data_IF_488091319685
#
_entry.id   IF_488091319685
#
_cell.length_a   1.000
_cell.length_b   1.000
_cell.length_c   1.000
_cell.angle_alpha   90.00
_cell.angle_beta   90.00
_cell.angle_gamma   90.00
#
_symmetry.space_group_name_H-M   'P 1'
#
loop_
_entity.id
_entity.type
_entity.pdbx_description
1 polymer ?
#
# COMPACT_ATOMS: atom_id res chain seq x y z
N UNK A 1 24.62 14.10 64.71
CA UNK A 1 24.91 13.54 63.64
C UNK A 1 23.86 13.10 62.50
N UNK A 2 23.27 13.69 61.95
CA UNK A 2 22.31 13.15 61.39
C UNK A 2 22.44 12.53 59.93
N UNK A 3 22.37 11.09 59.52
CA UNK A 3 22.78 10.66 58.32
C UNK A 3 21.12 10.75 57.10
N UNK A 4 21.99 11.82 56.60
CA UNK A 4 20.57 11.94 55.26
C UNK A 4 20.97 10.87 54.15
N UNK A 5 19.90 9.94 54.23
CA UNK A 5 19.90 8.67 53.16
C UNK A 5 19.46 9.31 51.84
N UNK A 6 20.57 9.59 51.06
CA UNK A 6 19.86 9.95 49.66
C UNK A 6 19.57 8.78 49.29
N UNK A 7 17.75 8.52 49.01
CA UNK A 7 17.59 7.85 47.80
C UNK A 7 17.17 8.46 46.36
N UNK A 8 18.46 7.82 45.70
CA UNK A 8 18.43 7.99 44.27
C UNK A 8 17.40 7.18 43.30
N UNK A 9 16.12 7.68 43.18
CA UNK A 9 15.32 7.16 42.21
C UNK A 9 15.53 7.07 40.89
N UNK A 10 16.14 5.73 40.58
CA UNK A 10 16.29 5.43 39.25
C UNK A 10 15.17 5.00 38.50
N UNK A 11 15.34 6.27 37.96
CA UNK A 11 13.82 6.19 36.51
C UNK A 11 14.00 5.45 35.49
N UNK A 12 14.05 3.88 35.56
CA UNK A 12 14.41 3.54 34.24
C UNK A 12 13.30 3.27 33.43
N UNK A 13 13.02 4.86 32.28
CA UNK A 13 12.27 4.94 31.26
C UNK A 13 12.40 3.76 30.12
N UNK A 14 11.17 2.87 30.43
CA UNK A 14 11.09 1.98 29.48
C UNK A 14 10.83 2.33 28.15
N UNK A 15 11.90 2.79 27.50
CA UNK A 15 11.19 3.24 26.01
C UNK A 15 10.72 1.92 25.20
N UNK A 16 9.19 1.60 25.59
CA UNK A 16 8.82 0.82 24.32
C UNK A 16 8.69 1.16 23.20
N UNK A 17 10.13 0.92 22.53
CA UNK A 17 9.44 0.99 21.29
C UNK A 17 8.85 0.43 20.72
N UNK A 18 7.24 1.62 20.49
CA UNK A 18 6.50 1.00 19.45
C UNK A 18 6.92 1.01 17.68
N UNK A 19 6.81 -0.62 17.78
CA UNK A 19 7.13 -0.74 16.58
C UNK A 19 6.07 -0.54 15.69
N UNK A 20 5.98 0.52 14.82
CA UNK A 20 4.54 0.92 14.09
C UNK A 20 4.80 -0.18 12.78
N UNK A 21 4.07 -0.73 13.09
CA UNK A 21 4.19 -2.78 12.56
C UNK A 21 3.38 -2.39 10.73
N UNK A 22 4.16 -1.22 9.65
CA UNK A 22 3.44 -1.36 8.29
C UNK A 22 3.01 -2.75 8.76
N UNK A 23 1.67 -2.85 7.46
CA UNK A 23 0.92 -3.81 7.29
C UNK A 23 1.68 -4.35 6.04
N UNK A 24 2.40 -5.71 5.32
CA UNK A 24 2.40 -6.66 4.74
C UNK A 24 1.49 -7.37 4.29
N UNK A 25 1.16 -6.76 3.02
CA UNK A 25 -0.25 -7.63 2.13
C UNK A 25 0.44 -7.80 0.67
N UNK A 26 -0.45 -8.60 0.12
CA UNK A 26 -0.43 -9.09 -1.31
C UNK A 26 -2.07 -9.58 -1.40
N UNK A 27 -2.45 -9.00 -2.73
CA UNK A 27 -3.45 -9.22 -3.28
C UNK A 27 -4.21 -9.37 -4.61
N UNK A 28 -5.02 -10.14 -4.93
CA UNK A 28 -5.70 -9.71 -6.15
C UNK A 28 -6.30 -8.77 -6.33
N UNK A 29 -6.11 -7.63 -7.20
CA UNK A 29 -7.14 -6.51 -7.45
C UNK A 29 -7.97 -6.37 -8.81
N UNK A 30 -9.04 -5.82 -8.71
CA UNK A 30 -9.75 -5.48 -9.99
C UNK A 30 -10.02 -3.87 -9.83
N UNK A 31 -9.81 -3.91 -11.10
CA UNK A 31 -9.65 -2.04 -11.73
C UNK A 31 -10.71 -1.41 -12.20
N UNK A 32 -11.86 -1.02 -11.97
CA UNK A 32 -13.04 -0.47 -12.81
C UNK A 32 -13.21 0.74 -12.89
N UNK A 33 -12.75 1.00 -14.24
CA UNK A 33 -13.32 2.27 -14.64
C UNK A 33 -14.34 3.10 -15.05
N UNK A 34 -15.05 4.52 -15.23
CA UNK A 34 -16.33 4.64 -15.42
C UNK A 34 -16.66 4.53 -16.84
N UNK A 35 -15.99 4.49 -17.39
CA UNK A 35 -15.82 4.03 -18.94
C UNK A 35 -16.46 2.51 -18.90
N UNK A 36 -16.08 2.12 -17.97
CA UNK A 36 -16.62 0.34 -18.15
C UNK A 36 -15.53 -0.45 -18.29
N UNK A 37 -14.39 0.07 -18.66
CA UNK A 37 -12.53 -0.51 -18.54
C UNK A 37 -12.43 -1.52 -17.29
N UNK A 38 -12.41 -2.51 -17.48
CA UNK A 38 -11.95 -3.70 -15.98
C UNK A 38 -10.56 -4.16 -16.70
N UNK A 39 -9.42 -3.73 -15.28
CA UNK A 39 -8.20 -4.35 -15.30
C UNK A 39 -8.09 -5.01 -14.08
N UNK A 40 -7.16 -5.94 -14.21
CA UNK A 40 -6.80 -6.98 -12.83
C UNK A 40 -5.25 -7.17 -12.80
N UNK A 41 -5.39 -7.55 -12.11
CA UNK A 41 -3.56 -7.72 -11.37
C UNK A 41 -3.65 -8.08 -10.19
N UNK A 42 -2.08 -8.26 -9.61
CA UNK A 42 -1.85 -8.39 -8.63
C UNK A 42 -1.15 -7.19 -7.71
N UNK A 43 -1.14 -6.92 -6.31
CA UNK A 43 -0.64 -5.60 -5.92
C UNK A 43 0.25 -6.37 -4.36
N UNK A 44 1.32 -6.20 -4.13
CA UNK A 44 1.68 -6.41 -3.47
C UNK A 44 2.38 -5.00 -2.77
N UNK A 45 2.28 -5.23 -0.93
CA UNK A 45 2.82 -3.91 -0.35
C UNK A 45 3.56 -4.32 0.81
N UNK A 46 5.20 -3.99 0.79
CA UNK A 46 5.90 -4.21 2.36
C UNK A 46 6.46 -3.18 2.50
N UNK A 47 5.94 -2.53 3.87
CA UNK A 47 6.64 -1.17 4.17
C UNK A 47 6.54 -0.22 3.38
N UNK A 48 7.73 0.41 2.78
CA UNK A 48 7.40 1.77 2.07
C UNK A 48 7.70 1.19 0.07
N UNK A 49 7.24 0.06 -0.13
CA UNK A 49 7.80 -1.08 -1.15
C UNK A 49 6.60 -1.76 -1.75
N UNK A 50 6.35 -1.12 -2.85
CA UNK A 50 4.73 -1.87 -3.31
C UNK A 50 5.21 -1.74 -5.08
N UNK A 51 4.55 -2.77 -5.30
CA UNK A 51 4.68 -3.36 -6.52
C UNK A 51 3.03 -3.31 -6.93
N UNK A 52 2.78 -3.10 -7.91
CA UNK A 52 1.48 -3.02 -8.63
C UNK A 52 1.36 -3.41 -9.98
N UNK A 53 1.03 -4.99 -10.50
CA UNK A 53 1.25 -5.39 -11.89
C UNK A 53 -0.14 -5.93 -12.16
N UNK A 54 -0.61 -5.27 -13.38
CA UNK A 54 -1.43 -5.54 -14.33
C UNK A 54 -1.20 -7.02 -15.24
N UNK A 55 -2.29 -7.59 -14.82
CA UNK A 55 -2.12 -9.41 -15.96
C UNK A 55 -2.21 -9.20 -17.46
N UNK A 56 -2.50 -8.24 -17.78
CA UNK A 56 -2.82 -7.44 -19.05
C UNK A 56 -0.98 -7.05 -19.76
N UNK A 57 -0.89 -7.98 -20.04
CA UNK A 57 1.02 -7.80 -20.70
C UNK A 57 0.90 -6.38 -21.73
N UNK A 58 0.51 -5.99 -22.04
CA UNK A 58 0.20 -4.48 -22.45
C UNK A 58 -0.04 -3.16 -21.42
N UNK A 59 -0.40 -4.10 -20.20
CA UNK A 59 0.17 -2.79 -19.37
C UNK A 59 1.23 -2.48 -18.39
N UNK A 60 1.60 -1.43 -17.42
CA UNK A 60 2.69 -1.49 -17.11
C UNK A 60 3.06 -2.64 -15.73
N UNK A 61 4.11 -2.56 -15.28
CA UNK A 61 4.14 -2.64 -13.95
C UNK A 61 4.80 -1.11 -12.83
N UNK A 62 3.90 -1.20 -11.78
CA UNK A 62 4.25 -0.11 -11.25
C UNK A 62 5.16 -0.71 -9.94
N UNK A 63 6.15 0.00 -9.22
CA UNK A 63 7.52 -0.07 -8.28
C UNK A 63 7.31 0.86 -7.69
N UNK A 64 6.93 1.35 -5.97
CA UNK A 64 7.58 2.02 -5.54
C UNK A 64 8.47 1.58 -4.76
N UNK A 65 9.46 2.65 -4.58
CA UNK A 65 10.60 1.82 -3.66
C UNK A 65 10.92 3.41 -2.85
N UNK A 66 10.34 3.46 -1.44
CA UNK A 66 9.96 4.75 -0.51
C UNK A 66 9.86 6.14 -1.80
N UNK A 67 10.44 7.19 -1.70
CA UNK A 67 9.77 8.22 -2.57
C UNK A 67 10.00 7.95 -3.98
N UNK A 68 10.68 7.21 -4.95
CA UNK A 68 10.70 6.11 -5.96
C UNK A 68 9.60 5.93 -6.64
N UNK A 69 8.69 5.96 -7.63
CA UNK A 69 7.94 5.40 -8.72
C UNK A 69 8.40 4.85 -9.73
N UNK A 70 8.50 4.04 -10.06
CA UNK A 70 9.13 3.67 -11.22
C UNK A 70 7.74 3.08 -12.21
N UNK A 71 7.71 3.11 -13.71
CA UNK A 71 7.01 2.20 -14.50
C UNK A 71 8.08 1.08 -15.42
N UNK A 72 7.38 -0.06 -14.72
CA UNK A 72 8.14 -1.38 -16.45
C UNK A 72 7.10 -1.68 -17.25
N UNK A 73 7.68 -1.20 -18.44
CA UNK A 73 7.45 -1.48 -19.65
C UNK A 73 7.36 -2.97 -19.80
N UNK A 74 6.37 -4.28 -20.04
CA UNK A 74 6.52 -5.19 -20.20
C UNK A 74 6.76 -5.42 -21.81
N UNK A 75 6.61 -4.83 -22.31
CA UNK A 75 6.83 -5.14 -23.85
C UNK A 75 8.57 -4.57 -24.24
N UNK A 76 8.36 -3.15 -23.93
CA UNK A 76 9.80 -2.59 -24.11
C UNK A 76 10.79 -3.15 -23.28
N UNK A 77 10.92 -3.85 -22.13
CA UNK A 77 11.84 -4.52 -21.23
C UNK A 77 12.19 -2.72 -20.37
N UNK A 78 11.51 -1.96 -20.55
CA UNK A 78 11.96 -0.28 -20.27
C UNK A 78 11.78 -0.20 -19.01
N UNK A 79 12.76 0.20 -17.95
CA UNK A 79 12.10 1.01 -16.80
C UNK A 79 12.27 2.42 -17.26
N UNK A 80 10.73 3.36 -16.80
CA UNK A 80 10.67 4.80 -16.34
C UNK A 80 10.71 5.05 -14.89
N UNK A 81 11.35 6.07 -14.61
CA UNK A 81 11.06 6.80 -13.54
C UNK A 81 10.01 7.82 -13.54
N UNK A 82 9.57 8.01 -13.57
CA UNK A 82 8.14 8.83 -13.21
C UNK A 82 8.01 9.77 -11.97
N UNK A 83 7.46 10.90 -12.01
CA UNK A 83 7.50 12.06 -10.82
C UNK A 83 6.17 12.53 -11.00
N UNK A 84 5.54 11.71 -11.47
CA UNK A 84 3.81 11.91 -11.25
C UNK A 84 3.27 10.99 -10.28
N UNK A 85 2.00 12.09 -9.36
CA UNK A 85 1.11 10.97 -8.70
C UNK A 85 0.08 10.21 -9.28
N UNK A 86 0.15 9.21 -9.26
CA UNK A 86 -0.41 7.88 -9.62
C UNK A 86 -1.51 7.95 -8.45
N UNK A 87 -2.59 8.58 -8.53
CA UNK A 87 -3.54 8.75 -7.29
C UNK A 87 -3.79 7.54 -6.63
N UNK A 88 -3.98 6.51 -7.20
CA UNK A 88 -4.78 5.25 -7.02
C UNK A 88 -3.33 5.16 -5.88
N UNK A 89 -2.25 4.54 -6.17
CA UNK A 89 -1.19 3.96 -5.33
C UNK A 89 -0.98 4.50 -4.21
N UNK A 90 -0.75 5.97 -4.74
CA UNK A 90 -0.68 6.60 -3.35
C UNK A 90 -1.87 6.20 -2.41
N UNK A 91 -2.68 6.97 -2.55
CA UNK A 91 -3.85 6.35 -1.84
C UNK A 91 -3.44 4.96 -0.85
N UNK A 92 -3.45 3.54 -1.63
CA UNK A 92 -3.24 2.56 -1.45
C UNK A 92 -1.65 2.41 -0.06
N UNK A 93 -0.29 3.44 -0.50
CA UNK A 93 0.34 3.41 0.34
C UNK A 93 -0.29 4.11 1.43
N UNK A 94 -0.99 5.19 1.36
CA UNK A 94 -1.60 6.09 2.71
C UNK A 94 -2.06 5.42 3.15
N UNK A 95 -3.04 4.37 2.84
CA UNK A 95 -4.57 3.61 3.84
C UNK A 95 -3.23 2.49 4.31
N UNK A 96 -2.68 2.06 3.26
CA UNK A 96 -1.41 0.78 4.49
C UNK A 96 -0.89 1.22 5.60
N UNK A 97 -0.07 2.20 5.93
CA UNK A 97 -0.01 3.36 6.82
C UNK A 97 -0.56 3.71 7.73
N UNK A 98 -2.45 4.07 7.60
CA UNK A 98 -2.90 4.32 8.21
C UNK A 98 -3.60 3.14 8.89
N UNK A 99 -3.64 1.96 8.52
CA UNK A 99 -4.00 0.93 9.17
C UNK A 99 -3.17 0.27 10.81
N UNK A 100 -4.12 -0.47 11.25
CA UNK A 100 -5.61 -0.60 11.28
C UNK A 100 -6.46 0.37 11.49
N UNK A 101 -6.44 1.76 11.98
CA UNK A 101 -7.44 3.07 11.97
C UNK A 101 -7.71 3.51 10.50
N UNK A 102 -8.43 2.75 10.02
CA UNK A 102 -8.63 3.60 8.27
C UNK A 102 -10.13 4.05 8.55
N UNK A 103 -10.15 5.30 8.19
CA UNK A 103 -11.64 6.03 7.97
C UNK A 103 -12.34 6.28 6.69
N UNK A 104 -13.35 5.47 7.07
CA UNK A 104 -14.59 4.78 5.97
C UNK A 104 -14.63 6.00 4.58
N UNK A 105 -14.02 7.04 4.96
CA UNK A 105 -14.45 8.59 3.96
C UNK A 105 -13.42 9.43 4.52
N UNK A 106 -12.85 10.04 3.05
CA UNK A 106 -12.11 10.84 3.68
C UNK A 106 -11.64 11.57 2.00
N UNK A 107 -11.68 13.29 2.00
CA UNK A 107 -10.89 13.76 0.77
C UNK A 107 -9.70 14.27 0.72
N UNK A 108 -8.68 14.20 0.06
CA UNK A 108 -7.63 13.94 -0.32
C UNK A 108 -7.58 15.07 -1.74
N UNK A 109 -6.55 16.43 -1.76
CA UNK A 109 -6.82 17.17 -2.86
C UNK A 109 -8.17 17.17 -4.29
N UNK A 110 -8.77 17.53 -3.22
CA UNK A 110 -10.12 17.32 -3.90
C UNK A 110 -11.20 16.34 -4.69
N UNK A 111 -9.94 15.06 -3.87
CA UNK A 111 -10.39 13.76 -4.41
C UNK A 111 -11.27 12.95 -3.39
N UNK A 112 -12.18 12.44 -3.40
CA UNK A 112 -12.95 12.11 -2.78
C UNK A 112 -12.48 10.37 -2.85
N UNK A 113 -12.64 9.97 -1.58
CA UNK A 113 -12.61 8.70 -1.18
C UNK A 113 -12.89 8.12 -0.59
N UNK A 114 -13.80 6.60 -0.81
CA UNK A 114 -14.80 6.06 0.03
C UNK A 114 -14.43 4.18 0.00
N UNK A 115 -14.20 4.00 1.49
CA UNK A 115 -13.46 2.32 1.43
C UNK A 115 -14.63 1.49 2.16
N UNK A 116 -14.55 0.09 1.59
CA UNK A 116 -15.70 -0.83 2.20
C UNK A 116 -14.49 -1.57 3.12
N UNK A 117 -14.66 -1.94 3.87
CA UNK A 117 -13.77 -2.90 4.84
C UNK A 117 -14.68 -4.19 4.76
N UNK A 118 -13.60 -5.35 4.78
CA UNK A 118 -14.17 -6.77 5.01
C UNK A 118 -14.48 -7.27 6.40
N UNK A 119 -15.39 -7.18 6.97
CA UNK A 119 -15.93 -7.15 8.21
C UNK A 119 -15.23 -8.28 9.06
N UNK A 120 -14.36 -9.77 8.45
CA UNK A 120 -13.92 -10.53 9.46
C UNK A 120 -12.71 -10.49 9.45
N UNK A 121 -11.93 -9.04 8.95
CA UNK A 121 -10.78 -8.78 9.55
C UNK A 121 -10.23 -7.38 8.66
N UNK A 122 -11.19 -5.97 8.99
CA UNK A 122 -11.09 -5.62 8.95
C UNK A 122 -10.11 -4.90 7.96
N UNK A 123 -9.83 -5.23 7.05
CA UNK A 123 -8.89 -5.44 5.67
C UNK A 123 -9.87 -4.73 4.09
N UNK A 124 -8.95 -3.93 3.57
CA UNK A 124 -9.58 -2.96 2.49
C UNK A 124 -10.29 -3.98 1.52
N UNK A 125 -11.89 -3.90 1.38
CA UNK A 125 -12.13 -5.05 0.07
C UNK A 125 -12.49 -4.42 -1.34
N UNK A 126 -12.58 -2.69 -1.14
CA UNK A 126 -13.02 -1.74 -1.67
C UNK A 126 -12.68 -0.26 -1.74
N UNK A 127 -11.66 0.05 -2.49
CA UNK A 127 -11.43 1.65 -2.68
C UNK A 127 -12.20 2.62 -3.71
N UNK A 128 -13.16 3.35 -3.10
CA UNK A 128 -14.00 4.16 -4.74
C UNK A 128 -13.11 5.50 -4.39
N UNK A 129 -12.66 5.61 -5.85
CA UNK A 129 -12.11 7.25 -5.54
C UNK A 129 -12.64 8.18 -6.81
N UNK A 130 -12.90 9.25 -5.92
CA UNK A 130 -13.85 10.24 -7.49
C UNK A 130 -13.50 11.28 -7.24
N UNK A 131 -12.48 11.55 -8.77
CA UNK A 131 -12.06 13.53 -8.41
C UNK A 131 -12.78 13.82 -9.83
N UNK A 132 -12.26 14.95 -10.26
CA UNK A 132 -13.38 16.03 -11.19
C UNK A 132 -12.55 15.34 -12.70
N UNK A 133 -11.80 14.61 -12.07
CA UNK A 133 -10.87 13.74 -13.82
C UNK A 133 -11.55 12.35 -13.96
N UNK A 134 -11.57 11.49 -13.23
CA UNK A 134 -11.55 10.14 -13.12
C UNK A 134 -12.78 9.64 -11.84
N UNK A 135 -13.29 8.36 -12.35
CA UNK A 135 -13.51 7.75 -11.29
C UNK A 135 -13.50 6.39 -11.63
N UNK A 136 -12.99 5.22 -10.40
CA UNK A 136 -12.24 4.23 -10.21
C UNK A 136 -12.52 4.12 -9.18
N UNK A 137 -13.04 2.04 -8.76
CA UNK A 137 -13.24 1.51 -7.91
C UNK A 137 -12.02 0.34 -8.54
N UNK A 138 -11.59 0.40 -6.79
CA UNK A 138 -10.42 -0.84 -6.61
C UNK A 138 -10.89 -1.79 -5.85
N UNK A 139 -11.09 -3.22 -6.34
CA UNK A 139 -11.58 -4.04 -5.48
C UNK A 139 -10.44 -5.17 -5.27
N UNK A 140 -10.55 -5.44 -3.79
CA UNK A 140 -9.33 -6.28 -3.63
C UNK A 140 -9.84 -7.94 -2.97
N UNK A 141 -9.26 -8.89 -3.64
CA UNK A 141 -9.41 -10.10 -3.48
C UNK A 141 -8.57 -10.90 -3.04
N UNK A 142 -8.11 -12.14 -2.62
CA UNK A 142 -7.73 -13.21 -2.24
C UNK A 142 -6.58 -12.46 -1.46
N UNK A 143 -6.71 -11.71 -0.56
CA UNK A 143 -5.50 -10.89 0.36
C UNK A 143 -5.32 -12.40 1.40
N UNK A 144 -3.20 -12.14 1.37
CA UNK A 144 -2.77 -12.08 2.27
C UNK A 144 -2.42 -11.35 3.27
N UNK A 145 -2.81 -11.57 4.38
CA UNK A 145 -2.34 -10.68 5.54
C UNK A 145 -1.41 -10.82 6.03
N UNK A 146 -0.39 -10.05 6.86
CA UNK A 146 0.70 -10.10 7.48
C UNK A 146 1.99 -11.73 7.21
N UNK A 147 1.85 -11.96 6.45
CA UNK A 147 2.42 -13.02 5.44
C UNK A 147 3.69 -12.18 4.88
N UNK A 148 5.24 -12.84 5.39
CA UNK A 148 6.32 -12.37 4.67
C UNK A 148 6.69 -12.50 3.56
N UNK A 149 6.76 -11.37 2.83
CA UNK A 149 7.13 -10.59 1.21
C UNK A 149 8.38 -10.74 1.29
N UNK A 150 8.89 -12.01 0.31
CA UNK A 150 10.03 -11.90 -0.20
C UNK A 150 10.59 -10.78 -0.65
N UNK A 151 11.95 -9.93 -0.86
CA UNK A 151 12.19 -8.66 -1.29
C UNK A 151 12.38 -8.77 -2.63
N UNK A 152 12.60 -10.20 -3.33
CA UNK A 152 12.76 -10.19 -4.67
C UNK A 152 11.66 -9.82 -5.69
N UNK A 153 10.93 -10.11 -4.89
CA UNK A 153 9.18 -9.57 -5.44
C UNK A 153 8.72 -7.96 -5.96
N UNK A 154 10.02 -7.36 -5.55
CA UNK A 154 9.65 -5.89 -5.39
C UNK A 154 10.99 -5.22 -6.75
N UNK A 155 11.75 -6.10 -6.97
CA UNK A 155 13.24 -5.80 -8.06
C UNK A 155 12.25 -5.93 -9.56
N UNK A 156 12.81 -4.98 -10.73
CA UNK A 156 12.50 -5.18 -11.94
C UNK A 156 12.54 -6.31 -12.32
N UNK A 157 12.05 -7.35 -12.33
CA UNK A 157 12.47 -8.49 -12.90
C UNK A 157 10.73 -9.07 -13.14
N UNK A 158 10.41 -9.01 -14.72
CA UNK A 158 9.33 -9.55 -15.28
C UNK A 158 9.22 -11.24 -15.25
N UNK A 159 9.79 -11.69 -14.88
CA UNK A 159 9.74 -13.15 -14.56
C UNK A 159 8.86 -14.16 -13.83
N UNK A 160 8.50 -12.91 -12.72
CA UNK A 160 7.67 -13.77 -10.81
C UNK A 160 6.89 -13.78 -11.75
N UNK A 161 6.46 -15.04 -12.11
CA UNK A 161 4.60 -15.54 -11.82
C UNK A 161 4.56 -15.89 -10.63
N UNK A 162 3.52 -15.15 -9.93
CA UNK A 162 2.87 -15.16 -8.90
C UNK A 162 1.94 -16.47 -9.10
N UNK A 163 2.16 -17.56 -8.23
CA UNK A 163 1.32 -18.35 -8.39
C UNK A 163 1.35 -19.46 -6.85
#
# INVERSE_FOLDING_TARGET
>A
MNKITTITFLIIFFFTSFSINSIEFSCDFEEVHSNGTVNQGIVLLKKDKLRYEYLNKDLFIIFVDGKKTYLFDKKKQRVKNIKQNLDAIQIIMKLADMFPNIENNFEENGTKIKLELNKSNNFIKRISIESKRARLSLYFKNCLLDKPINNVFFKFNPVFKYR
#
